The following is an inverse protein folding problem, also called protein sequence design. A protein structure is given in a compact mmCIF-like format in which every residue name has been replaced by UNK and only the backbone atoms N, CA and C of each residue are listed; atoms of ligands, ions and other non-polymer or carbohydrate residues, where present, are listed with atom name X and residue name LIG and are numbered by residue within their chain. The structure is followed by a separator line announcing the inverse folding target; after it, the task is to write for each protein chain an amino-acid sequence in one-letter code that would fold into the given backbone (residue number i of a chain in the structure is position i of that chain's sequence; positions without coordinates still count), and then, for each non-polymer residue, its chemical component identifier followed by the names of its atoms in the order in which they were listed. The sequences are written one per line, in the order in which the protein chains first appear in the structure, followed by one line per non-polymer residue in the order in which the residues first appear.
data_IF_623862501224
#
_entry.id   IF_623862501224
#
_cell.length_a   1.000
_cell.length_b   1.000
_cell.length_c   1.000
_cell.angle_alpha   90.00
_cell.angle_beta   90.00
_cell.angle_gamma   90.00
#
_symmetry.space_group_name_H-M   'P 1'
#
loop_
_entity.id
_entity.type
_entity.pdbx_description
1 polymer ?
#
# COMPACT_ATOMS: atom_id res chain seq x y z
N UNK A 1 11.86 -25.85 -3.10
CA UNK A 1 13.11 -25.14 -2.79
C UNK A 1 13.70 -25.61 -3.85
N UNK A 2 14.52 -24.79 -5.26
CA UNK A 2 14.76 -25.56 -6.56
C UNK A 2 16.44 -26.21 -5.47
N UNK A 3 16.90 -27.62 -5.44
CA UNK A 3 17.70 -28.17 -5.79
C UNK A 3 18.85 -27.06 -6.12
N UNK A 4 20.25 -27.08 -5.79
CA UNK A 4 21.26 -26.19 -6.55
C UNK A 4 21.06 -26.97 -7.38
N UNK A 5 21.22 -27.74 -7.81
CA UNK A 5 21.71 -28.33 -9.35
C UNK A 5 20.36 -28.10 -10.96
N UNK A 6 18.80 -27.82 -10.11
CA UNK A 6 17.83 -26.84 -10.19
C UNK A 6 18.35 -25.79 -10.93
N UNK A 7 18.60 -25.03 -10.13
CA UNK A 7 19.19 -23.66 -10.17
C UNK A 7 20.93 -23.30 -11.11
N UNK A 8 21.43 -24.37 -11.05
CA UNK A 8 22.61 -24.33 -11.96
C UNK A 8 21.74 -24.97 -13.55
N UNK A 9 21.25 -25.77 -13.78
CA UNK A 9 20.54 -26.25 -15.07
C UNK A 9 19.69 -25.30 -15.56
N UNK A 10 18.66 -24.41 -14.70
CA UNK A 10 17.69 -23.29 -15.18
C UNK A 10 18.47 -22.27 -15.75
N UNK A 11 19.73 -21.74 -15.26
CA UNK A 11 20.62 -20.64 -15.74
C UNK A 11 21.63 -20.76 -16.51
N UNK A 12 21.60 -22.11 -16.82
CA UNK A 12 22.48 -23.13 -18.06
C UNK A 12 21.76 -22.99 -18.86
N UNK A 13 20.46 -23.68 -18.97
CA UNK A 13 19.42 -23.63 -19.98
C UNK A 13 18.84 -21.84 -20.61
N UNK A 14 18.99 -21.10 -19.92
CA UNK A 14 19.08 -19.60 -20.00
C UNK A 14 20.16 -19.30 -20.75
N UNK A 15 20.95 -19.29 -20.40
CA UNK A 15 22.56 -18.66 -21.00
C UNK A 15 22.82 -19.76 -22.52
N UNK A 16 22.32 -21.01 -22.59
CA UNK A 16 23.11 -21.74 -23.74
C UNK A 16 21.97 -21.44 -24.43
N UNK A 17 22.57 -21.57 -25.78
CA UNK A 17 21.58 -20.58 -27.20
C UNK A 17 20.59 -22.24 -28.02
N UNK A 18 20.10 -22.07 -27.94
CA UNK A 18 18.61 -22.82 -28.03
C UNK A 18 18.10 -23.46 -26.88
N UNK A 19 18.03 -24.00 -26.28
CA UNK A 19 17.28 -24.12 -24.93
C UNK A 19 16.44 -22.75 -24.33
N UNK A 20 17.21 -21.62 -24.34
CA UNK A 20 16.90 -20.59 -23.99
C UNK A 20 15.71 -19.82 -24.17
N UNK A 21 15.13 -20.30 -25.41
CA UNK A 21 13.64 -19.96 -26.40
C UNK A 21 12.62 -20.63 -24.70
N UNK A 22 12.99 -21.67 -24.03
CA UNK A 22 12.10 -22.20 -23.47
C UNK A 22 12.06 -22.42 -21.92
N UNK A 23 13.20 -22.13 -21.76
CA UNK A 23 13.84 -22.29 -20.28
C UNK A 23 14.14 -20.35 -19.81
N UNK A 24 12.86 -20.02 -19.25
CA UNK A 24 13.36 -18.40 -18.54
C UNK A 24 14.25 -18.37 -17.64
N UNK A 25 15.62 -17.47 -17.64
CA UNK A 25 16.66 -17.42 -16.99
C UNK A 25 16.18 -16.76 -15.13
N UNK A 26 15.29 -15.83 -15.35
CA UNK A 26 15.13 -15.05 -14.31
C UNK A 26 14.31 -15.56 -12.73
N UNK A 27 13.54 -16.62 -13.10
CA UNK A 27 13.19 -17.06 -12.16
C UNK A 27 14.28 -18.22 -10.99
N UNK A 28 15.01 -17.97 -11.97
CA UNK A 28 16.45 -19.25 -11.14
C UNK A 28 16.68 -18.16 -10.61
N UNK A 29 17.40 -16.87 -10.79
CA UNK A 29 18.27 -16.14 -10.14
C UNK A 29 17.37 -15.57 -8.99
N UNK A 30 15.85 -15.29 -9.41
CA UNK A 30 15.40 -14.64 -7.75
C UNK A 30 15.47 -15.67 -7.22
N UNK A 31 14.91 -16.89 -7.30
CA UNK A 31 15.21 -18.03 -6.59
C UNK A 31 16.36 -18.30 -5.66
N UNK A 32 17.43 -18.07 -6.30
CA UNK A 32 18.91 -18.23 -5.73
C UNK A 32 19.18 -17.05 -4.40
N UNK A 33 18.70 -15.41 -4.98
CA UNK A 33 18.76 -14.84 -3.93
C UNK A 33 17.71 -15.11 -2.78
N UNK A 34 16.44 -15.54 -3.18
CA UNK A 34 15.37 -15.68 -2.48
C UNK A 34 16.47 -16.82 -1.31
N UNK A 35 17.12 -18.26 -1.78
CA UNK A 35 17.77 -19.05 -0.71
C UNK A 35 19.00 -18.17 -0.06
N UNK A 36 19.71 -17.69 -0.58
CA UNK A 36 20.99 -17.05 -0.13
C UNK A 36 20.75 -16.65 1.14
N UNK A 37 19.30 -15.19 1.19
CA UNK A 37 19.11 -14.54 2.09
C UNK A 37 18.19 -15.90 3.11
N UNK A 38 18.08 -16.83 3.35
CA UNK A 38 17.71 -17.92 4.10
C UNK A 38 18.81 -18.91 4.58
N UNK A 39 19.99 -18.44 4.23
CA UNK A 39 21.47 -18.94 4.68
C UNK A 39 21.96 -19.94 3.54
N UNK A 40 21.39 -20.14 2.58
CA UNK A 40 21.74 -21.11 1.35
C UNK A 40 22.41 -20.34 0.46
N UNK A 41 24.19 -20.20 1.33
CA UNK A 41 24.68 -19.50 0.38
C UNK A 41 25.21 -19.74 -1.72
N UNK A 42 25.33 -21.57 -1.09
CA UNK A 42 25.89 -22.58 -2.33
C UNK A 42 24.83 -22.40 -3.85
N UNK A 43 23.14 -21.54 -3.08
CA UNK A 43 22.16 -21.21 -4.44
C UNK A 43 23.28 -20.03 -5.44
N UNK A 44 23.68 -19.17 -4.69
CA UNK A 44 24.24 -18.12 -5.51
C UNK A 44 25.35 -18.73 -6.51
N UNK A 45 26.02 -19.28 -5.92
CA UNK A 45 27.08 -20.35 -6.41
C UNK A 45 27.03 -20.86 -7.64
N UNK A 46 25.83 -22.08 -7.74
CA UNK A 46 25.12 -22.95 -8.64
C UNK A 46 24.39 -21.94 -9.70
N UNK A 47 23.73 -20.66 -9.70
CA UNK A 47 23.06 -20.49 -10.18
C UNK A 47 24.28 -19.48 -11.29
N UNK A 48 24.88 -18.80 -10.54
CA UNK A 48 26.35 -18.03 -11.52
C UNK A 48 26.89 -18.64 -12.11
N UNK A 49 27.44 -20.16 -11.78
CA UNK A 49 28.42 -21.08 -12.43
C UNK A 49 27.67 -21.56 -13.60
N UNK A 50 26.26 -21.58 -13.24
CA UNK A 50 25.34 -22.47 -14.46
C UNK A 50 25.52 -21.15 -15.47
N UNK A 51 24.82 -20.01 -15.18
CA UNK A 51 24.89 -18.73 -16.20
C UNK A 51 26.12 -18.65 -16.84
N UNK A 52 27.50 -19.14 -16.25
CA UNK A 52 28.35 -18.67 -16.75
C UNK A 52 28.88 -19.29 -17.88
N UNK A 53 28.70 -20.91 -17.18
CA UNK A 53 29.15 -22.05 -18.13
C UNK A 53 27.87 -22.10 -19.39
N UNK A 54 27.03 -22.10 -19.29
CA UNK A 54 25.65 -21.49 -20.55
C UNK A 54 26.52 -20.55 -21.54
N UNK A 55 27.18 -18.88 -20.89
CA UNK A 55 27.79 -17.75 -21.67
C UNK A 55 28.88 -18.84 -22.74
N UNK A 56 29.52 -19.15 -21.93
CA UNK A 56 30.50 -19.85 -22.27
C UNK A 56 30.75 -20.95 -23.72
N UNK A 57 29.58 -22.10 -23.38
CA UNK A 57 28.88 -22.72 -24.48
C UNK A 57 28.15 -22.57 -25.53
N UNK A 58 27.67 -21.11 -25.20
CA UNK A 58 26.95 -20.54 -26.35
C UNK A 58 27.99 -19.71 -27.30
N UNK A 59 29.27 -19.49 -26.59
CA UNK A 59 30.12 -18.86 -27.16
C UNK A 59 31.06 -19.65 -28.15
N UNK A 60 31.30 -20.74 -27.33
CA UNK A 60 32.13 -22.19 -28.27
C UNK A 60 31.22 -22.59 -29.28
N UNK A 61 29.85 -22.61 -28.96
CA UNK A 61 29.21 -22.92 -30.12
C UNK A 61 29.22 -21.83 -31.42
N UNK A 62 28.91 -20.78 -31.11
CA UNK A 62 29.08 -19.57 -31.96
C UNK A 62 30.31 -19.73 -32.68
N UNK A 63 31.45 -20.09 -31.83
CA UNK A 63 33.29 -20.10 -32.55
C UNK A 63 33.22 -21.20 -33.61
N UNK A 64 32.75 -22.16 -32.94
CA UNK A 64 32.74 -23.56 -33.75
C UNK A 64 31.83 -23.35 -35.25
N UNK A 65 30.64 -23.21 -35.28
CA UNK A 65 29.25 -23.30 -36.19
C UNK A 65 28.72 -22.14 -36.46
N UNK A 66 29.13 -21.13 -35.73
CA UNK A 66 28.95 -19.78 -36.54
C UNK A 66 28.69 -19.26 -37.72
N UNK A 67 29.96 -19.15 -38.49
CA UNK A 67 29.66 -19.27 -39.59
C UNK A 67 29.37 -20.29 -40.50
N UNK A 68 28.87 -21.42 -40.41
CA UNK A 68 28.00 -22.59 -40.89
C UNK A 68 26.06 -21.88 -40.69
N UNK A 69 26.27 -21.63 -39.47
CA UNK A 69 25.04 -21.13 -39.19
C UNK A 69 24.74 -19.96 -40.06
N UNK A 70 24.94 -18.70 -39.80
CA UNK A 70 25.12 -17.97 -40.28
C UNK A 70 24.67 -17.81 -41.72
N UNK A 71 25.83 -18.67 -42.67
CA UNK A 71 25.64 -18.73 -43.99
C UNK A 71 24.36 -19.75 -44.59
N UNK A 72 23.83 -20.46 -43.60
CA UNK A 72 22.19 -21.08 -43.65
C UNK A 72 21.59 -20.26 -43.11
N UNK A 73 21.30 -19.76 -42.64
CA UNK A 73 20.23 -18.46 -42.31
C UNK A 73 19.88 -17.44 -43.12
N UNK A 74 20.62 -16.60 -43.42
CA UNK A 74 20.83 -15.96 -45.16
C UNK A 74 20.67 -16.84 -46.28
N UNK A 75 21.21 -18.30 -46.35
CA UNK A 75 19.95 -18.65 -47.27
C UNK A 75 18.24 -19.18 -47.51
N UNK A 76 18.21 -19.39 -46.17
CA UNK A 76 17.04 -19.82 -45.95
C UNK A 76 16.09 -18.42 -45.51
N UNK A 77 16.51 -17.57 -45.41
CA UNK A 77 15.89 -16.04 -45.20
C UNK A 77 16.75 -14.71 -45.80
N UNK A 78 16.78 -14.68 -46.85
CA UNK A 78 17.67 -13.39 -47.45
C UNK A 78 17.54 -12.24 -46.56
N UNK A 79 16.35 -11.81 -46.39
CA UNK A 79 16.31 -10.56 -45.35
C UNK A 79 17.02 -10.32 -44.40
N UNK A 80 17.55 -11.75 -43.48
CA UNK A 80 18.07 -11.41 -42.05
C UNK A 80 19.78 -10.99 -42.89
N UNK A 81 19.78 -10.66 -44.06
CA UNK A 81 21.65 -10.47 -44.53
C UNK A 81 21.71 -8.76 -44.00
N UNK A 82 20.88 -7.87 -44.17
CA UNK A 82 21.01 -6.41 -44.04
C UNK A 82 21.16 -6.74 -42.58
N UNK A 83 19.98 -7.29 -42.08
CA UNK A 83 20.44 -6.96 -40.04
C UNK A 83 21.73 -7.82 -39.49
N UNK A 84 21.90 -8.98 -40.11
CA UNK A 84 23.44 -9.33 -39.79
C UNK A 84 24.62 -8.35 -40.05
N UNK A 85 24.22 -8.03 -40.96
CA UNK A 85 25.68 -6.54 -41.59
C UNK A 85 25.30 -5.54 -40.55
N UNK A 86 24.31 -5.17 -40.30
CA UNK A 86 23.88 -4.35 -38.81
C UNK A 86 24.79 -4.56 -37.62
N UNK A 87 24.26 -5.61 -37.24
CA UNK A 87 24.86 -6.33 -36.40
C UNK A 87 26.24 -6.18 -36.21
N UNK A 88 27.16 -7.02 -37.13
CA UNK A 88 28.54 -6.92 -36.83
C UNK A 88 28.92 -5.25 -37.03
N UNK A 89 28.53 -4.05 -37.59
CA UNK A 89 28.64 -3.25 -37.81
C UNK A 89 28.70 -2.32 -36.23
N UNK A 90 27.68 -2.69 -35.48
CA UNK A 90 27.41 -2.43 -34.08
C UNK A 90 28.29 -3.40 -33.27
N UNK A 91 28.51 -4.21 -33.18
CA UNK A 91 29.51 -5.41 -32.37
C UNK A 91 31.20 -4.80 -33.10
N UNK A 92 31.70 -4.08 -33.88
CA UNK A 92 32.69 -3.84 -34.42
C UNK A 92 32.62 -2.57 -33.81
N UNK A 93 31.74 -1.47 -33.51
CA UNK A 93 31.83 -0.19 -32.78
C UNK A 93 31.94 -0.14 -31.45
N UNK A 94 30.95 -1.13 -30.69
CA UNK A 94 30.22 -1.05 -29.03
C UNK A 94 30.38 -2.55 -28.95
N UNK A 95 31.34 -3.55 -29.10
CA UNK A 95 31.12 -5.02 -29.03
C UNK A 95 31.80 -4.91 -27.60
N UNK A 96 32.42 -4.51 -26.62
CA UNK A 96 32.60 -4.27 -25.55
C UNK A 96 31.18 -4.11 -24.60
N UNK A 97 30.90 -2.99 -24.79
CA UNK A 97 30.08 -2.48 -24.16
C UNK A 97 28.45 -3.15 -24.56
N UNK A 98 27.96 -3.95 -25.69
CA UNK A 98 27.28 -5.00 -25.79
C UNK A 98 27.27 -5.84 -25.52
N UNK A 99 28.47 -6.97 -24.86
CA UNK A 99 28.94 -8.08 -24.10
C UNK A 99 28.74 -7.92 -22.77
N UNK A 100 29.02 -6.74 -22.48
CA UNK A 100 29.16 -6.30 -20.95
C UNK A 100 27.63 -5.90 -20.53
N UNK A 101 26.73 -5.20 -21.23
CA UNK A 101 25.21 -4.93 -20.94
C UNK A 101 24.38 -6.13 -21.48
N UNK A 102 24.24 -7.10 -22.20
CA UNK A 102 23.40 -7.88 -22.68
C UNK A 102 22.65 -8.27 -21.84
N UNK A 103 22.60 -8.79 -20.85
CA UNK A 103 22.24 -9.20 -20.23
C UNK A 103 21.02 -8.19 -19.31
N UNK A 104 21.27 -6.99 -19.47
CA UNK A 104 19.83 -6.17 -19.41
C UNK A 104 19.11 -5.39 -20.08
N UNK A 105 19.47 -6.57 -21.28
CA UNK A 105 18.35 -6.40 -22.58
C UNK A 105 17.30 -7.22 -22.95
N UNK A 106 17.19 -7.96 -22.03
CA UNK A 106 16.08 -9.24 -22.29
C UNK A 106 16.73 -10.08 -23.47
N UNK A 107 15.58 -10.79 -24.31
CA UNK A 107 15.51 -11.48 -25.11
C UNK A 107 17.28 -11.09 -26.26
N UNK A 108 17.89 -9.96 -26.30
CA UNK A 108 18.90 -9.94 -26.66
C UNK A 108 20.24 -10.71 -26.09
N UNK A 109 19.89 -11.25 -24.71
CA UNK A 109 20.97 -11.40 -24.10
C UNK A 109 21.46 -13.15 -24.62
N UNK A 110 20.11 -13.55 -24.60
CA UNK A 110 20.38 -15.08 -25.28
C UNK A 110 20.85 -15.41 -26.73
N UNK A 111 21.39 -14.33 -27.33
CA UNK A 111 22.26 -14.36 -28.68
C UNK A 111 23.55 -13.69 -28.67
N UNK A 112 23.97 -13.04 -27.64
CA UNK A 112 24.98 -12.21 -27.47
C UNK A 112 26.14 -12.70 -27.64
N UNK A 113 26.31 -13.95 -26.88
CA UNK A 113 27.69 -14.89 -26.64
C UNK A 113 27.60 -15.67 -27.38
N UNK A 114 26.36 -16.32 -28.53
CA UNK A 114 26.68 -16.99 -29.64
C UNK A 114 27.40 -16.25 -30.83
N UNK A 115 26.77 -14.46 -30.57
CA UNK A 115 27.37 -14.17 -32.00
C UNK A 115 29.26 -13.20 -31.42
N UNK A 116 29.15 -13.40 -30.33
CA UNK A 116 30.74 -12.86 -29.97
C UNK A 116 31.53 -13.82 -30.48
N UNK A 117 31.11 -15.03 -30.42
CA UNK A 117 31.73 -16.58 -30.85
C UNK A 117 31.79 -16.56 -32.34
N UNK A 118 31.10 -16.30 -33.36
CA UNK A 118 31.02 -16.38 -34.31
C UNK A 118 31.63 -15.19 -35.16
N UNK A 119 31.72 -14.22 -34.22
CA UNK A 119 33.01 -13.14 -34.59
C UNK A 119 34.34 -13.06 -34.14
N UNK A 120 34.68 -14.37 -33.58
CA UNK A 120 35.88 -14.68 -33.26
C UNK A 120 36.56 -13.15 -32.12
N UNK A 121 36.21 -12.72 -31.26
CA UNK A 121 36.15 -12.33 -30.11
C UNK A 121 37.13 -13.13 -29.10
N UNK A 122 38.41 -12.61 -28.61
CA UNK A 122 39.58 -13.17 -27.85
C UNK A 122 38.31 -13.91 -26.68
N UNK A 123 38.35 -15.27 -26.59
CA UNK A 123 37.65 -15.25 -25.41
C UNK A 123 38.29 -14.84 -24.06
N UNK A 124 39.09 -14.43 -23.71
CA UNK A 124 39.71 -14.01 -22.52
C UNK A 124 38.84 -12.75 -21.82
N UNK A 125 38.59 -11.89 -22.78
CA UNK A 125 38.11 -10.75 -23.46
C UNK A 125 36.49 -10.53 -23.16
N UNK A 126 35.88 -11.87 -23.80
CA UNK A 126 34.76 -11.95 -23.66
C UNK A 126 34.67 -12.53 -22.49
N UNK A 127 35.31 -13.58 -21.77
CA UNK A 127 34.59 -14.45 -20.20
C UNK A 127 34.76 -13.02 -19.34
N UNK A 128 35.67 -12.36 -19.08
CA UNK A 128 35.59 -11.10 -18.53
C UNK A 128 33.82 -10.37 -18.60
N UNK A 129 34.19 -9.82 -19.61
CA UNK A 129 32.83 -9.17 -19.97
C UNK A 129 31.60 -9.72 -19.79
N UNK A 130 31.59 -10.77 -20.14
CA UNK A 130 30.23 -12.21 -19.79
C UNK A 130 29.72 -11.98 -18.43
N UNK A 131 31.14 -12.38 -17.16
CA UNK A 131 31.17 -12.62 -15.99
C UNK A 131 30.53 -11.21 -15.61
N UNK A 132 31.22 -10.12 -15.45
CA UNK A 132 30.83 -8.78 -15.05
C UNK A 132 29.23 -8.49 -15.75
N UNK A 133 28.97 -8.73 -16.86
CA UNK A 133 27.82 -8.47 -17.36
C UNK A 133 26.55 -9.62 -16.75
N UNK A 134 27.02 -11.24 -16.56
CA UNK A 134 26.43 -11.80 -15.41
C UNK A 134 25.83 -11.50 -14.29
N UNK A 135 27.58 -10.72 -13.33
CA UNK A 135 26.79 -10.41 -12.31
C UNK A 135 26.18 -8.83 -12.06
N UNK A 136 25.79 -8.23 -13.27
CA UNK A 136 25.07 -7.10 -13.03
C UNK A 136 23.63 -7.64 -13.40
N UNK A 137 23.33 -8.10 -14.84
CA UNK A 137 22.58 -8.43 -15.40
C UNK A 137 21.26 -9.55 -14.30
N UNK A 138 22.39 -10.84 -14.15
CA UNK A 138 21.81 -11.62 -12.84
C UNK A 138 21.85 -11.29 -11.56
N UNK A 139 22.91 -10.32 -11.28
CA UNK A 139 23.07 -10.29 -9.79
C UNK A 139 21.57 -8.83 -9.03
N UNK A 140 21.10 -8.23 -10.55
CA UNK A 140 19.93 -7.52 -10.01
C UNK A 140 18.62 -8.55 -9.88
N UNK A 141 18.28 -9.52 -10.27
CA UNK A 141 17.65 -10.62 -9.90
C UNK A 141 17.42 -11.48 -8.38
N UNK A 142 18.68 -11.55 -8.44
CA UNK A 142 19.38 -12.19 -7.50
C UNK A 142 18.79 -11.20 -6.20
N UNK A 143 19.67 -10.13 -6.24
CA UNK A 143 19.12 -8.85 -5.06
C UNK A 143 17.12 -8.81 -5.43
N UNK A 144 16.96 -8.53 -6.20
CA UNK A 144 15.55 -8.98 -6.03
C UNK A 144 14.55 -10.17 -5.25
N UNK A 145 15.19 -11.41 -5.19
CA UNK A 145 15.39 -12.30 -4.59
C UNK A 145 14.95 -12.20 -3.06
N UNK A 146 16.44 -11.68 -2.36
CA UNK A 146 17.09 -10.96 -1.12
C UNK A 146 15.44 -10.61 -0.90
N UNK A 147 15.52 -9.32 -1.49
CA UNK A 147 14.30 -7.86 -1.19
C UNK A 147 13.14 -8.54 -0.44
N UNK A 148 12.43 -9.84 -1.58
CA UNK A 148 11.41 -10.70 -1.09
C UNK A 148 11.71 -11.51 -0.35
N UNK A 149 12.57 -12.16 -0.23
CA UNK A 149 13.04 -12.76 1.18
C UNK A 149 12.90 -12.44 2.78
N UNK A 150 13.54 -11.00 2.58
CA UNK A 150 13.49 -10.36 3.81
C UNK A 150 11.89 -9.48 4.26
N UNK A 151 11.41 -9.88 3.22
CA UNK A 151 9.50 -9.55 3.30
C UNK A 151 9.21 -7.72 2.86
N UNK A 152 8.94 -7.76 2.10
CA UNK A 152 8.00 -6.55 1.76
C UNK A 152 7.65 -5.74 2.84
N UNK A 153 7.12 -6.19 4.44
CA UNK A 153 7.23 -5.37 5.19
C UNK A 153 7.91 -4.53 5.76
N UNK A 154 9.35 -5.10 5.77
CA UNK A 154 10.45 -4.52 6.56
C UNK A 154 10.46 -3.21 5.95
N UNK A 155 10.41 -2.98 4.69
CA UNK A 155 10.76 -1.65 3.81
C UNK A 155 9.37 -0.79 3.99
N UNK A 156 9.56 -0.02 4.83
CA UNK A 156 8.42 0.85 4.79
C UNK A 156 7.73 1.62 3.41
N UNK A 157 8.12 2.41 2.54
CA UNK A 157 7.87 2.25 1.54
C UNK A 157 7.33 1.76 0.66
N UNK A 158 7.73 -0.06 0.55
CA UNK A 158 6.88 -1.29 -0.33
C UNK A 158 6.03 -1.66 0.63
N UNK A 159 5.48 -1.69 1.99
CA UNK A 159 4.80 -1.68 2.64
C UNK A 159 3.73 -0.34 1.96
N UNK A 160 3.60 0.14 2.34
CA UNK A 160 3.03 1.58 2.10
C UNK A 160 2.49 1.46 0.21
N UNK A 161 3.22 1.13 -0.15
CA UNK A 161 2.85 0.66 -1.82
C UNK A 161 1.85 -0.45 -2.00
N UNK A 162 2.21 -1.05 -1.09
CA UNK A 162 1.24 -2.56 -0.99
C UNK A 162 -0.38 -2.26 -0.13
N UNK A 163 -0.51 -1.85 0.69
CA UNK A 163 -1.47 -0.69 1.48
C UNK A 163 -2.19 -0.08 0.45
N UNK A 164 -1.67 0.94 -0.13
CA UNK A 164 -2.28 1.78 -1.33
C UNK A 164 -3.06 1.01 -2.31
N UNK A 165 -1.92 0.02 -3.16
CA UNK A 165 -2.47 -0.98 -4.11
C UNK A 165 -3.54 -1.96 -3.12
N UNK A 166 -4.11 -2.48 -2.67
CA UNK A 166 -4.97 -3.67 -1.83
C UNK A 166 -6.25 -2.55 -1.70
N UNK A 167 -6.15 -1.36 -1.17
CA UNK A 167 -7.06 -0.42 -1.12
C UNK A 167 -7.89 -0.02 -1.96
N UNK A 168 -6.81 0.20 -2.87
CA UNK A 168 -7.24 0.99 -4.49
C UNK A 168 -8.03 -0.21 -5.52
N UNK A 169 -7.51 -1.34 -4.78
CA UNK A 169 -7.62 -2.22 -6.32
C UNK A 169 -9.01 -1.98 -6.88
N UNK A 170 -10.60 -1.95 -6.43
CA UNK A 170 -11.71 -2.02 -7.65
C UNK A 170 -11.40 -0.84 -8.17
N UNK A 171 -10.76 0.61 -8.00
CA UNK A 171 -10.85 1.71 -8.63
C UNK A 171 -9.94 1.07 -10.21
N UNK A 172 -8.10 0.50 -9.43
CA UNK A 172 -7.43 0.49 -10.79
C UNK A 172 -8.24 -0.70 -11.79
N UNK A 173 -8.84 -1.94 -11.35
CA UNK A 173 -9.66 -2.45 -11.95
C UNK A 173 -10.65 -1.88 -13.26
N UNK A 174 -11.12 -1.13 -12.48
CA UNK A 174 -12.39 0.22 -13.17
C UNK A 174 -11.92 0.91 -14.05
N UNK A 175 -10.39 1.40 -13.92
CA UNK A 175 -9.90 2.14 -14.78
C UNK A 175 -8.97 1.22 -15.90
N UNK A 176 -8.41 0.42 -15.70
CA UNK A 176 -8.30 -0.76 -16.18
C UNK A 176 -9.22 -1.05 -17.22
N UNK A 177 -10.11 -1.93 -16.82
CA UNK A 177 -11.24 -2.06 -17.80
C UNK A 177 -11.92 -0.78 -19.29
N UNK A 178 -11.87 0.42 -18.27
CA UNK A 178 -12.27 1.41 -18.85
C UNK A 178 -11.12 1.77 -20.01
N UNK A 179 -9.66 2.12 -19.96
CA UNK A 179 -9.12 1.59 -20.67
C UNK A 179 -8.63 0.49 -21.95
N UNK A 180 -9.12 -0.63 -21.39
CA UNK A 180 -8.85 -1.71 -22.40
C UNK A 180 -10.25 -1.43 -23.30
N UNK A 181 -11.27 -1.36 -22.83
CA UNK A 181 -12.84 -0.76 -23.69
C UNK A 181 -12.36 0.54 -24.78
N UNK A 182 -12.02 1.56 -24.58
CA UNK A 182 -11.67 2.43 -24.74
C UNK A 182 -10.39 2.38 -25.51
N UNK A 183 -9.26 1.51 -25.50
CA UNK A 183 -8.33 0.74 -26.54
C UNK A 183 -8.87 -0.14 -27.77
N UNK A 184 -9.88 -0.70 -27.60
CA UNK A 184 -10.32 -1.91 -28.37
C UNK A 184 -12.00 -0.78 -29.56
N UNK A 185 -12.61 0.06 -28.60
CA UNK A 185 -13.31 0.48 -29.15
C UNK A 185 -12.87 2.27 -30.32
N UNK A 186 -11.53 2.37 -29.66
CA UNK A 186 -10.68 3.19 -30.94
C UNK A 186 -10.47 2.32 -31.88
N UNK A 187 -9.47 1.07 -32.21
CA UNK A 187 -9.27 0.25 -32.93
C UNK A 187 -10.43 -0.47 -33.75
N UNK A 188 -11.43 -0.26 -32.99
CA UNK A 188 -13.15 -0.63 -33.67
C UNK A 188 -14.01 0.07 -34.43
N UNK A 189 -13.59 1.88 -34.38
CA UNK A 189 -13.73 2.79 -34.70
C UNK A 189 -15.76 3.33 -34.13
N UNK A 190 -15.95 2.79 -32.90
CA UNK A 190 -17.12 2.90 -32.52
C UNK A 190 -17.62 4.35 -32.53
N UNK A 191 -18.72 4.19 -32.92
CA UNK A 191 -19.60 5.51 -32.48
C UNK A 191 -19.92 6.17 -30.73
N UNK A 192 -19.65 7.25 -30.66
CA UNK A 192 -19.74 8.21 -29.13
C UNK A 192 -18.83 7.01 -28.23
N UNK A 193 -17.57 6.56 -28.52
CA UNK A 193 -16.42 6.12 -27.65
C UNK A 193 -16.11 6.64 -26.16
N UNK A 194 -16.10 8.35 -26.49
CA UNK A 194 -16.17 9.31 -25.41
C UNK A 194 -17.50 8.97 -24.09
N UNK A 195 -18.54 8.74 -24.43
CA UNK A 195 -20.07 8.42 -23.79
C UNK A 195 -20.17 6.82 -23.27
N UNK A 196 -19.33 6.18 -23.86
CA UNK A 196 -19.19 4.93 -23.29
C UNK A 196 -18.17 4.65 -22.67
N UNK A 197 -17.46 5.38 -22.51
CA UNK A 197 -15.76 5.39 -21.74
C UNK A 197 -16.00 6.46 -20.22
N UNK A 198 -16.72 7.06 -20.59
CA UNK A 198 -16.96 8.17 -19.55
C UNK A 198 -18.51 7.35 -18.64
N UNK A 199 -19.31 6.41 -19.19
CA UNK A 199 -20.34 5.94 -18.50
C UNK A 199 -19.87 4.69 -18.52
N UNK A 200 -19.26 3.76 -18.60
CA UNK A 200 -18.52 2.74 -17.73
C UNK A 200 -17.47 3.27 -16.95
N UNK A 201 -16.92 4.43 -16.70
CA UNK A 201 -16.27 4.74 -15.69
C UNK A 201 -16.80 5.39 -14.80
N UNK A 202 -17.98 5.85 -14.82
CA UNK A 202 -19.32 6.60 -13.76
C UNK A 202 -19.84 5.17 -12.84
N UNK A 203 -20.32 4.56 -13.76
CA UNK A 203 -20.06 2.79 -13.29
C UNK A 203 -19.69 2.14 -12.48
N UNK A 204 -18.48 2.44 -13.04
CA UNK A 204 -16.85 1.43 -12.15
C UNK A 204 -17.12 2.37 -10.71
N UNK A 205 -17.10 3.75 -11.03
CA UNK A 205 -17.15 4.61 -9.34
C UNK A 205 -18.01 3.99 -8.18
N UNK A 206 -19.69 4.54 -9.00
CA UNK A 206 -20.28 3.50 -8.25
C UNK A 206 -20.57 2.80 -8.01
N UNK A 207 -20.81 1.58 -9.16
CA UNK A 207 -20.07 0.03 -8.44
C UNK A 207 -19.02 0.24 -7.20
N UNK A 208 -17.84 0.47 -6.96
CA UNK A 208 -16.94 0.68 -6.22
C UNK A 208 -17.15 1.35 -5.14
N UNK A 209 -18.06 2.28 -4.92
CA UNK A 209 -18.57 3.15 -3.58
C UNK A 209 -19.25 1.86 -3.11
N UNK A 210 -20.70 0.95 -3.76
CA UNK A 210 -21.67 0.53 -3.32
C UNK A 210 -21.11 -0.46 -2.77
N UNK A 211 -20.07 -1.61 -3.39
CA UNK A 211 -19.69 -2.74 -2.68
C UNK A 211 -18.84 -2.15 -1.26
N UNK A 212 -18.17 -0.89 -1.79
CA UNK A 212 -17.34 -0.89 -0.42
C UNK A 212 -18.19 -0.92 1.15
N UNK A 213 -19.53 0.17 1.07
CA UNK A 213 -20.21 0.23 2.31
C UNK A 213 -21.18 -0.79 2.00
N UNK A 214 -21.50 -1.29 0.93
CA UNK A 214 -22.76 -2.74 1.52
C UNK A 214 -22.33 -3.97 1.06
N UNK A 215 -20.92 -4.15 0.56
CA UNK A 215 -20.65 -5.49 0.56
C UNK A 215 -19.62 -6.04 0.96
N UNK A 216 -18.38 -5.12 1.36
CA UNK A 216 -17.10 -5.46 1.99
C UNK A 216 -16.81 -4.81 3.50
N UNK A 217 -17.80 -4.15 4.00
CA UNK A 217 -18.17 -3.52 5.07
C UNK A 217 -18.17 -4.71 6.17
N UNK A 218 -18.78 -5.83 5.98
CA UNK A 218 -19.13 -7.34 6.99
C UNK A 218 -17.70 -7.89 7.22
N UNK A 219 -16.51 -7.91 6.42
CA UNK A 219 -15.26 -8.23 6.27
C UNK A 219 -14.89 -7.94 7.85
N UNK A 220 -14.64 -7.08 8.46
CA UNK A 220 -13.99 -6.72 9.55
C UNK A 220 -14.31 -7.13 10.50
N UNK A 221 -16.05 -7.58 10.86
CA UNK A 221 -16.09 -8.37 12.48
C UNK A 221 -15.11 -9.72 12.52
N UNK A 222 -14.77 -9.96 11.35
CA UNK A 222 -14.16 -11.58 11.53
C UNK A 222 -12.30 -11.39 11.42
N UNK A 223 -12.05 -10.18 11.73
CA UNK A 223 -10.39 -10.00 12.00
C UNK A 223 -10.07 -9.29 13.36
N UNK A 224 -11.36 -9.21 14.42
CA UNK A 224 -11.48 -8.62 15.50
C UNK A 224 -10.36 -10.48 16.29
N UNK A 225 -9.37 -10.79 16.30
CA UNK A 225 -8.32 -11.40 16.84
C UNK A 225 -8.01 -10.75 18.28
N UNK A 226 -8.32 -10.79 19.37
CA UNK A 226 -7.65 -10.21 20.74
C UNK A 226 -6.13 -9.95 20.47
N UNK A 227 -5.51 -8.69 20.47
CA UNK A 227 -4.27 -8.19 21.11
C UNK A 227 -4.88 -7.64 22.44
N UNK A 228 -4.07 -8.39 22.84
CA UNK A 228 -3.24 -8.00 24.91
C UNK A 228 -4.42 -7.08 25.22
N UNK A 229 -4.36 -6.86 26.22
CA UNK A 229 -5.52 -5.38 26.97
C UNK A 229 -4.24 -4.87 27.20
N UNK A 230 -3.44 -4.10 26.13
CA UNK A 230 -1.87 -3.15 26.36
C UNK A 230 -2.51 -1.81 27.30
N UNK A 231 -1.41 -2.45 28.23
CA UNK A 231 -1.29 -0.50 29.09
C UNK A 231 -0.82 0.39 28.24
N UNK A 232 -1.70 1.62 28.57
CA UNK A 232 -1.54 2.57 28.16
C UNK A 232 -0.93 3.82 28.70
N UNK A 233 0.29 4.22 28.05
CA UNK A 233 0.79 6.08 28.37
C UNK A 233 -0.02 7.21 27.03
N UNK A 234 -0.62 7.79 28.15
CA UNK A 234 -1.31 8.93 27.45
C UNK A 234 -0.59 9.99 27.12
N UNK A 235 0.51 10.08 27.33
CA UNK A 235 1.99 11.10 26.58
C UNK A 235 2.66 10.72 25.05
N UNK A 236 2.41 9.44 25.02
CA UNK A 236 2.49 8.26 23.36
C UNK A 236 1.63 8.42 22.87
N UNK A 237 0.61 8.59 23.01
CA UNK A 237 -0.32 8.18 22.26
C UNK A 237 -0.44 9.20 20.89
N UNK A 238 -0.33 9.04 19.94
CA UNK A 238 -1.20 9.64 18.46
C UNK A 238 -2.53 9.71 18.72
N UNK A 239 -2.64 11.21 19.09
CA UNK A 239 -3.95 12.12 18.92
C UNK A 239 -4.41 11.60 17.46
N UNK A 240 -4.84 10.65 16.57
CA UNK A 240 -5.11 11.40 15.23
C UNK A 240 -5.52 9.24 14.80
N UNK A 241 -6.63 9.74 14.30
CA UNK A 241 -7.89 8.69 13.39
C UNK A 241 -7.73 9.05 11.88
N UNK A 242 -7.18 8.14 11.17
CA UNK A 242 -7.41 7.92 9.44
C UNK A 242 -8.86 7.66 8.93
N UNK A 243 -9.01 7.90 7.95
CA UNK A 243 -10.20 7.25 7.41
C UNK A 243 -9.58 5.99 6.09
N UNK A 244 -8.79 5.90 6.32
CA UNK A 244 -8.35 4.27 5.64
C UNK A 244 -6.92 4.11 6.52
N UNK A 245 -6.21 2.94 5.81
CA UNK A 245 -4.98 2.34 6.47
C UNK A 245 -3.97 2.94 5.77
N UNK A 246 -3.82 3.37 4.10
CA UNK A 246 -3.27 3.82 3.66
C UNK A 246 -2.67 5.31 4.27
N UNK A 247 -1.36 5.88 4.27
CA UNK A 247 -0.58 7.02 4.95
C UNK A 247 -1.03 8.14 4.06
N UNK A 248 -1.93 8.29 2.63
CA UNK A 248 -2.25 9.31 1.89
C UNK A 248 -3.22 9.96 2.35
N UNK A 249 -4.02 9.77 3.44
CA UNK A 249 -5.23 10.51 4.06
C UNK A 249 -4.61 11.40 4.89
N UNK A 250 -5.61 12.66 4.75
CA UNK A 250 -5.62 13.48 6.22
C UNK A 250 -6.52 12.53 7.60
N UNK A 251 -5.65 12.52 8.50
CA UNK A 251 -6.17 12.58 10.09
C UNK A 251 -7.15 13.67 10.50
N UNK A 252 -7.92 12.90 11.30
CA UNK A 252 -8.81 13.35 12.01
C UNK A 252 -8.40 13.43 13.62
N UNK A 253 -8.87 14.66 14.00
CA UNK A 253 -8.05 14.91 15.55
C UNK A 253 -8.90 13.75 16.84
N UNK A 254 -8.32 13.21 17.52
CA UNK A 254 -8.85 12.90 18.21
C UNK A 254 -8.08 13.61 19.71
N UNK A 255 -9.29 14.30 20.48
CA UNK A 255 -9.83 15.03 20.84
C UNK A 255 -10.49 15.22 22.41
N UNK A 256 -10.74 13.70 22.78
CA UNK A 256 -11.21 13.73 24.26
C UNK A 256 -10.72 12.29 24.53
N UNK A 257 -10.54 12.03 25.86
CA UNK A 257 -10.15 11.11 26.38
C UNK A 257 -11.26 10.64 27.89
N UNK A 258 -11.91 9.62 27.51
CA UNK A 258 -12.75 8.81 28.89
C UNK A 258 -12.22 8.03 29.61
N UNK A 259 -11.91 8.59 31.22
CA UNK A 259 -11.45 7.33 32.12
C UNK A 259 -12.45 6.48 32.65
N UNK A 260 -13.08 5.59 32.62
CA UNK A 260 -13.71 4.71 33.07
C UNK A 260 -14.55 3.17 32.32
N UNK A 261 -14.84 2.26 33.19
CA UNK A 261 -15.82 1.33 32.14
C UNK A 261 -15.91 1.70 30.39
N UNK A 262 -16.97 2.47 30.20
CA UNK A 262 -17.21 2.72 29.05
C UNK A 262 -17.94 4.47 28.75
N UNK A 263 -17.82 4.72 27.94
CA UNK A 263 -18.23 6.26 27.87
C UNK A 263 -19.33 6.18 27.45
N UNK A 264 -20.26 4.79 26.83
CA UNK A 264 -21.71 4.97 26.63
C UNK A 264 -22.92 5.47 27.29
N UNK A 265 -22.70 4.95 28.66
CA UNK A 265 -23.89 5.25 29.55
C UNK A 265 -23.65 7.22 29.49
N UNK A 266 -22.81 7.75 29.94
CA UNK A 266 -22.38 9.57 29.73
C UNK A 266 -22.91 10.19 28.58
N UNK A 267 -22.70 8.89 27.10
CA UNK A 267 -23.02 9.78 25.84
C UNK A 267 -24.64 9.36 26.10
N UNK A 268 -25.10 8.46 26.37
CA UNK A 268 -26.72 7.96 26.65
C UNK A 268 -27.68 9.30 27.31
N UNK A 269 -26.46 9.27 28.65
CA UNK A 269 -27.54 10.55 29.73
C UNK A 269 -27.36 11.77 29.01
N UNK A 270 -26.48 12.07 28.27
CA UNK A 270 -26.41 13.51 27.37
C UNK A 270 -27.31 13.84 26.42
N UNK A 271 -27.82 12.78 25.75
CA UNK A 271 -28.93 12.61 24.79
C UNK A 271 -28.46 12.17 23.29
N UNK A 272 -27.00 11.86 23.79
CA UNK A 272 -27.02 11.24 22.45
C UNK A 272 -27.24 10.07 21.77
N UNK A 273 -27.35 9.78 20.33
CA UNK A 273 -27.88 8.64 20.01
C UNK A 273 -26.63 7.49 19.62
N UNK A 274 -26.51 6.38 20.22
CA UNK A 274 -25.42 5.48 19.90
C UNK A 274 -25.74 5.34 17.85
N UNK A 275 -24.95 4.94 17.18
CA UNK A 275 -24.90 5.41 15.85
C UNK A 275 -24.46 4.42 14.84
N UNK A 276 -25.27 3.72 13.90
CA UNK A 276 -24.72 2.56 12.76
C UNK A 276 -23.38 2.79 12.17
N UNK A 277 -21.99 1.87 12.08
CA UNK A 277 -20.82 1.70 11.59
C UNK A 277 -21.28 1.04 10.32
N UNK A 278 -20.24 1.25 8.96
CA UNK A 278 -20.43 0.24 8.15
C UNK A 278 -19.08 -0.88 8.50
N UNK A 279 -18.77 -1.01 9.01
CA UNK A 279 -17.80 -2.24 9.34
C UNK A 279 -18.24 -2.88 10.74
N UNK A 280 -19.46 -2.83 11.16
CA UNK A 280 -19.91 -3.22 12.72
C UNK A 280 -21.92 -3.50 12.30
N UNK A 281 -21.88 -2.98 11.94
CA UNK A 281 -23.25 -3.25 11.47
C UNK A 281 -23.86 -3.97 9.95
N UNK A 282 -24.73 -4.49 9.35
CA UNK A 282 -24.66 -5.04 8.36
C UNK A 282 -26.53 -3.99 7.90
N UNK A 283 -25.60 -3.17 6.94
CA UNK A 283 -26.50 -2.07 6.32
C UNK A 283 -26.59 -2.14 5.13
N UNK A 284 -27.71 -2.64 4.70
CA UNK A 284 -27.93 -2.51 3.52
C UNK A 284 -28.62 -1.30 2.74
N UNK A 285 -28.63 -1.45 1.54
CA UNK A 285 -29.08 0.00 0.83
C UNK A 285 -30.26 0.52 1.22
N UNK A 286 -31.66 -0.19 1.47
CA UNK A 286 -32.63 -0.20 1.85
C UNK A 286 -33.03 0.66 3.55
N UNK A 287 -31.44 -0.30 4.20
CA UNK A 287 -31.30 0.28 5.96
C UNK A 287 -30.79 1.95 6.17
N UNK A 288 -29.91 1.60 4.84
CA UNK A 288 -29.15 3.03 5.10
C UNK A 288 -30.39 4.19 4.53
N UNK A 289 -31.03 4.34 3.81
CA UNK A 289 -32.07 5.11 3.62
C UNK A 289 -33.65 5.63 4.57
N UNK A 290 -33.33 4.33 5.36
CA UNK A 290 -34.28 4.78 6.43
C UNK A 290 -33.65 5.27 7.76
N UNK A 291 -32.20 5.02 7.95
CA UNK A 291 -31.19 5.47 9.02
C UNK A 291 -31.43 7.02 8.41
N UNK A 292 -31.14 7.28 6.96
CA UNK A 292 -31.37 8.86 6.75
C UNK A 292 -32.48 9.60 6.73
N UNK A 293 -33.79 8.70 6.70
CA UNK A 293 -35.32 9.19 6.89
C UNK A 293 -35.47 9.69 8.43
N UNK A 294 -34.60 9.00 9.21
CA UNK A 294 -34.47 8.46 10.66
C UNK A 294 -33.10 9.99 11.59
N UNK A 295 -33.27 10.72 10.88
CA UNK A 295 -31.89 11.77 11.29
C UNK A 295 -30.55 10.95 11.93
N UNK A 296 -31.01 9.61 11.59
CA UNK A 296 -29.61 9.30 12.16
C UNK A 296 -28.73 8.33 11.07
N UNK A 297 -27.61 9.50 10.27
CA UNK A 297 -27.40 9.00 9.52
C UNK A 297 -25.86 7.92 9.72
N UNK A 298 -25.78 6.50 8.93
CA UNK A 298 -24.54 5.76 9.31
C UNK A 298 -23.00 6.51 9.83
N UNK A 299 -22.30 6.51 10.44
CA UNK A 299 -21.17 7.11 10.35
C UNK A 299 -19.75 6.11 9.73
N UNK A 300 -19.20 6.54 8.62
CA UNK A 300 -17.87 5.84 8.34
C UNK A 300 -17.15 5.73 9.36
N UNK A 301 -16.05 4.47 8.72
CA UNK A 301 -15.21 4.20 9.78
C UNK A 301 -13.89 5.42 10.32
N UNK A 302 -13.41 4.99 11.21
CA UNK A 302 -12.32 5.38 11.14
C UNK A 302 -11.03 4.69 11.81
N UNK A 303 -9.58 4.47 11.59
CA UNK A 303 -9.01 3.77 12.33
C UNK A 303 -7.98 4.51 12.99
N UNK A 304 -7.70 3.61 14.43
CA UNK A 304 -6.66 4.01 15.10
C UNK A 304 -5.78 3.12 15.82
N UNK A 305 -4.70 3.23 15.33
CA UNK A 305 -3.66 2.24 15.62
C UNK A 305 -4.28 0.56 14.77
N UNK A 306 -5.05 0.99 13.39
CA UNK A 306 -5.21 -0.03 12.34
C UNK A 306 -6.84 -0.93 12.87
N UNK A 307 -7.22 -0.11 14.08
CA UNK A 307 -8.41 -0.57 14.13
C UNK A 307 -9.58 0.01 14.39
N UNK A 308 -10.47 -0.26 14.27
CA UNK A 308 -11.81 0.75 13.70
C UNK A 308 -12.29 0.82 15.06
N UNK A 309 -13.41 2.47 14.97
CA UNK A 309 -13.86 2.25 16.39
C UNK A 309 -14.57 1.14 16.68
N UNK A 310 -14.77 1.60 18.42
CA UNK A 310 -15.62 0.29 18.78
C UNK A 310 -17.07 1.09 19.33
N UNK A 311 -17.05 2.12 19.00
CA UNK A 311 -18.57 2.39 18.78
C UNK A 311 -18.68 3.98 18.51
N UNK A 312 -19.66 4.70 17.85
CA UNK A 312 -20.21 5.87 17.51
C UNK A 312 -21.04 6.37 17.83
N UNK A 313 -21.52 7.97 18.12
CA UNK A 313 -22.62 8.52 18.41
C UNK A 313 -23.26 9.90 18.24
N UNK A 314 -23.90 10.12 18.17
CA UNK A 314 -24.58 11.29 17.26
C UNK A 314 -25.47 12.26 17.99
N UNK A 315 -25.46 13.74 17.75
CA UNK A 315 -26.67 14.13 18.21
C UNK A 315 -27.65 14.41 17.02
N UNK A 316 -29.09 14.53 16.96
CA UNK A 316 -30.05 14.39 15.92
C UNK A 316 -29.85 15.77 15.17
N UNK A 317 -29.69 15.31 13.50
CA UNK A 317 -28.81 15.65 12.48
C UNK A 317 -29.18 15.25 11.18
N UNK A 318 -28.67 15.76 10.33
CA UNK A 318 -28.56 15.15 9.12
C UNK A 318 -27.38 14.96 8.51
N UNK A 319 -26.91 14.58 7.43
CA UNK A 319 -25.12 13.94 6.67
C UNK A 319 -24.71 15.16 6.28
N UNK A 320 -25.37 16.47 6.21
CA UNK A 320 -24.52 17.39 6.71
C UNK A 320 -23.87 18.58 8.24
N UNK A 321 -25.25 18.60 8.82
CA UNK A 321 -25.08 18.99 10.14
C UNK A 321 -25.60 18.15 11.37
N UNK A 322 -24.28 17.61 12.32
CA UNK A 322 -24.38 17.12 12.83
C UNK A 322 -23.55 17.06 13.79
N UNK A 323 -23.33 17.20 14.96
CA UNK A 323 -22.02 16.22 15.75
C UNK A 323 -22.31 15.17 16.52
N UNK A 324 -21.04 14.65 16.02
CA UNK A 324 -20.85 13.00 16.14
C UNK A 324 -19.60 12.88 16.96
N UNK A 325 -19.42 11.74 18.06
CA UNK A 325 -18.15 11.45 18.53
C UNK A 325 -17.63 9.80 17.83
N UNK A 326 -16.81 9.54 17.72
CA UNK A 326 -16.12 8.45 17.68
C UNK A 326 -15.46 7.55 18.88
N UNK A 327 -15.35 6.57 19.63
CA UNK A 327 -14.89 6.07 20.48
C UNK A 327 -14.30 4.82 20.48
N UNK A 328 -13.07 4.15 20.44
CA UNK A 328 -11.52 3.49 20.85
C UNK A 328 -11.39 3.10 22.49
N UNK A 329 -11.44 1.78 22.90
CA UNK A 329 -10.89 1.34 23.42
C UNK A 329 -9.46 1.21 23.19
N UNK A 330 -8.68 1.97 24.33
CA UNK A 330 -7.51 2.51 24.33
C UNK A 330 -6.56 1.87 25.24
N UNK A 331 -7.34 0.63 26.10
CA UNK A 331 -6.53 0.04 26.88
C UNK A 331 -6.53 0.48 28.40
N UNK A 332 -5.71 -0.14 29.46
CA UNK A 332 -6.04 0.03 30.74
C UNK A 332 -4.55 1.24 31.21
N UNK A 333 -5.11 2.37 31.88
CA UNK A 333 -3.81 3.16 32.49
C UNK A 333 -2.85 2.31 33.32
N UNK A 334 -1.53 2.91 33.06
CA UNK A 334 -0.41 1.74 33.78
C UNK A 334 -0.62 1.97 35.05
N UNK A 335 -0.94 2.91 35.40
CA UNK A 335 -1.11 3.83 36.62
C UNK A 335 -2.19 3.58 37.57
N UNK A 336 -3.28 3.50 37.03
CA UNK A 336 -4.79 3.50 37.53
C UNK A 336 -5.24 2.23 37.82
N UNK A 337 -4.71 1.72 36.92
CA UNK A 337 -5.10 0.35 36.41
C UNK A 337 -6.69 0.26 36.08
N UNK A 338 -7.31 1.36 35.40
CA UNK A 338 -8.49 1.77 34.85
C UNK A 338 -8.58 1.51 33.46
N UNK A 339 -10.13 1.55 33.02
CA UNK A 339 -9.95 1.93 31.11
C UNK A 339 -9.91 3.09 30.99
N UNK A 340 -9.38 3.24 29.92
CA UNK A 340 -9.33 4.58 29.09
C UNK A 340 -9.71 4.36 27.48
N UNK A 341 -10.32 5.22 27.37
CA UNK A 341 -11.42 5.53 26.14
C UNK A 341 -10.88 6.78 25.25
N UNK A 342 -10.34 6.66 23.82
CA UNK A 342 -10.18 7.72 23.05
C UNK A 342 -11.25 8.18 22.29
N UNK A 343 -11.46 9.57 22.39
CA UNK A 343 -13.04 10.01 21.87
C UNK A 343 -12.22 11.07 20.31
N UNK A 344 -12.96 10.80 19.48
CA UNK A 344 -13.00 11.59 18.07
C UNK A 344 -13.95 12.17 17.97
N UNK A 345 -14.67 13.86 18.35
CA UNK A 345 -15.46 14.10 18.13
C UNK A 345 -15.65 15.38 17.27
N UNK A 346 -16.26 15.99 16.21
CA UNK A 346 -16.19 16.76 15.32
C UNK A 346 -17.75 16.84 14.70
N UNK A 347 -17.94 18.45 14.48
CA UNK A 347 -18.93 19.05 13.44
C UNK A 347 -19.02 18.73 12.13
N UNK A 348 -20.01 18.19 11.66
CA UNK A 348 -20.35 18.51 10.24
C UNK A 348 -21.24 19.85 9.66
N UNK A 349 -20.16 20.09 9.10
CA UNK A 349 -20.79 21.22 8.39
C UNK A 349 -21.32 21.69 6.45
N UNK A 350 -21.27 20.26 5.87
CA UNK A 350 -21.36 20.10 4.17
C UNK A 350 -21.23 18.68 3.84
N UNK A 351 -20.90 18.69 2.69
CA UNK A 351 -20.44 17.46 2.00
C UNK A 351 -19.28 17.81 1.21
N UNK A 352 -18.34 16.74 1.09
CA UNK A 352 -17.07 16.54 0.59
C UNK A 352 -16.93 15.93 -0.25
N UNK A 353 -16.22 15.81 -1.77
CA UNK A 353 -15.92 14.76 -2.58
C UNK A 353 -14.23 14.50 -1.70
N UNK A 354 -14.25 13.34 -1.64
CA UNK A 354 -12.59 12.97 -0.85
C UNK A 354 -12.43 11.18 -0.97
N UNK A 355 -10.91 11.13 -1.06
CA UNK A 355 -10.94 10.08 -1.21
C UNK A 355 -10.94 9.32 0.05
N UNK A 356 -10.96 8.02 0.28
CA UNK A 356 -11.93 7.41 1.93
C UNK A 356 -11.72 5.88 1.22
N UNK A 357 -10.31 4.80 2.05
CA UNK A 357 -10.20 3.86 2.01
C UNK A 357 -10.37 3.63 0.68
N UNK A 358 -9.68 3.90 -0.35
CA UNK A 358 -9.38 2.86 -1.64
C UNK A 358 -10.62 3.99 -2.74
N UNK A 359 -11.52 4.43 -2.87
CA UNK A 359 -12.72 4.71 -3.18
C UNK A 359 -12.47 6.49 -3.21
N UNK A 360 -13.05 6.89 -4.12
CA UNK A 360 -13.27 8.43 -3.90
C UNK A 360 -15.11 8.40 -4.21
N UNK A 361 -15.20 8.99 -2.70
CA UNK A 361 -16.72 9.08 -2.43
C UNK A 361 -17.48 10.65 -1.71
N UNK A 362 -18.00 10.64 -1.67
CA UNK A 362 -18.79 11.75 -1.25
C UNK A 362 -19.15 11.87 0.50
N UNK A 363 -18.63 12.19 1.17
CA UNK A 363 -18.91 12.14 2.63
C UNK A 363 -19.05 13.77 3.62
N UNK A 364 -19.41 13.52 4.57
CA UNK A 364 -19.80 14.80 5.42
C UNK A 364 -18.04 15.75 5.29
N UNK A 365 -18.59 16.80 5.31
CA UNK A 365 -17.28 17.37 5.24
C UNK A 365 -17.26 18.32 6.93
N UNK A 366 -16.42 17.87 7.72
CA UNK A 366 -15.96 18.05 8.77
C UNK A 366 -15.82 19.27 9.27
N UNK A 367 -15.90 20.48 10.41
CA UNK A 367 -15.72 21.70 9.99
C UNK A 367 -14.05 21.57 10.87
N UNK A 368 -13.11 22.30 10.51
CA UNK A 368 -11.75 22.40 10.49
C UNK A 368 -11.39 23.12 12.30
N UNK A 369 -12.33 23.59 12.90
CA UNK A 369 -12.56 24.02 14.46
C UNK A 369 -12.72 22.68 14.94
N UNK A 370 -12.38 21.82 15.16
CA UNK A 370 -12.67 20.58 15.93
C UNK A 370 -12.45 21.18 17.72
N UNK A 371 -11.73 21.68 18.15
CA UNK A 371 -11.84 22.73 19.48
C UNK A 371 -13.51 23.49 20.17
N UNK A 372 -14.16 23.67 19.26
CA UNK A 372 -15.50 24.43 19.74
C UNK A 372 -15.91 22.94 19.71
N UNK A 373 -16.21 21.81 18.88
CA UNK A 373 -17.42 20.64 19.52
C UNK A 373 -16.38 20.26 20.38
N UNK A 374 -15.53 19.98 20.75
CA UNK A 374 -15.13 19.50 22.14
C UNK A 374 -15.36 20.23 23.61
N UNK A 375 -14.98 21.94 23.27
CA UNK A 375 -15.69 22.59 24.28
C UNK A 375 -17.12 22.66 24.66
N UNK A 376 -17.88 22.53 23.75
CA UNK A 376 -19.34 22.14 23.54
C UNK A 376 -19.78 20.78 24.40
N UNK A 377 -18.67 20.14 24.00
CA UNK A 377 -18.83 18.77 24.93
C UNK A 377 -19.05 18.81 26.35
N UNK A 378 -17.55 19.43 26.67
CA UNK A 378 -17.00 19.77 27.94
C UNK A 378 -17.97 20.74 28.52
N UNK A 379 -19.01 21.91 27.94
CA UNK A 379 -20.41 22.90 28.54
C UNK A 379 -21.25 21.47 28.64
N UNK A 380 -21.44 21.09 27.97
CA UNK A 380 -22.74 19.87 28.15
C UNK A 380 -22.46 19.12 29.26
N UNK A 381 -21.30 18.77 29.68
CA UNK A 381 -21.08 17.58 30.43
C UNK A 381 -21.37 18.49 32.09
N UNK A 382 -20.77 19.38 31.53
CA UNK A 382 -20.38 20.94 33.17
C UNK A 382 -21.88 21.06 33.50
N UNK A 383 -22.82 20.93 32.41
CA UNK A 383 -24.10 21.45 33.09
C UNK A 383 -24.74 20.68 33.33
N UNK A 384 -25.02 19.22 32.71
CA UNK A 384 -25.56 17.96 33.18
C UNK A 384 -24.61 17.35 34.23
N UNK A 385 -23.63 17.41 34.34
CA UNK A 385 -22.90 16.79 35.91
C UNK A 385 -21.88 17.39 36.24
N UNK A 386 -22.50 18.22 37.21
CA UNK A 386 -21.21 19.29 37.87
C UNK A 386 -20.30 18.32 38.65
N UNK A 387 -20.80 17.35 39.17
CA UNK A 387 -19.75 16.55 39.61
C UNK A 387 -19.11 15.33 39.21
N UNK A 388 -18.85 15.16 37.94
CA UNK A 388 -17.96 14.75 36.99
C UNK A 388 -16.52 15.35 36.78
N UNK A 389 -15.63 15.11 37.20
CA UNK A 389 -14.23 15.92 36.93
C UNK A 389 -13.77 15.90 35.22
N UNK A 390 -13.72 17.28 35.03
CA UNK A 390 -13.26 17.45 33.80
C UNK A 390 -12.20 18.55 33.69
N UNK A 391 -11.31 17.94 32.48
CA UNK A 391 -10.01 18.92 32.36
C UNK A 391 -9.61 18.87 30.89
N UNK A 392 -9.10 20.36 30.77
CA UNK A 392 -8.93 20.27 29.12
C UNK A 392 -6.80 19.60 29.31
N UNK A 393 -6.01 19.31 29.09
CA UNK A 393 -4.57 18.84 29.72
C UNK A 393 -3.91 18.73 28.06
N UNK A 394 -2.74 19.63 27.70
CA UNK A 394 -1.95 20.02 26.49
C UNK A 394 -1.15 18.03 26.51
N UNK A 395 -2.13 17.45 25.63
CA UNK A 395 -1.77 15.80 25.28
C UNK A 395 -1.04 15.98 24.23
N UNK A 396 -1.60 16.63 23.07
CA UNK A 396 -1.70 16.73 22.03
C UNK A 396 -0.91 18.00 21.16
N UNK A 397 0.00 17.97 20.05
CA UNK A 397 0.48 18.82 19.52
C UNK A 397 -0.61 19.72 18.70
N UNK A 398 -0.43 20.77 19.17
CA UNK A 398 -1.53 22.14 18.29
C UNK A 398 -1.26 22.33 16.74
N UNK A 399 -2.34 22.28 16.36
CA UNK A 399 -1.75 21.85 14.46
C UNK A 399 -2.94 23.41 14.20
N UNK A 400 -2.41 23.53 12.74
CA UNK A 400 -2.92 24.94 11.78
C UNK A 400 -3.18 24.13 10.38
N UNK A 401 -4.50 24.28 10.00
CA UNK A 401 -4.58 23.55 8.45
C UNK A 401 -3.41 24.53 7.74
N UNK A 402 -3.09 23.35 6.77
CA UNK A 402 -2.26 23.03 5.68
C UNK A 402 -2.62 22.06 5.07
N UNK A 403 -1.59 21.65 3.90
CA UNK A 403 -2.13 21.03 2.84
C UNK A 403 -1.73 19.62 2.98
N UNK A 404 -1.95 19.30 4.55
CA UNK A 404 -1.35 17.80 5.22
C UNK A 404 -2.71 17.34 6.43
N UNK A 405 -3.33 18.84 6.83
CA UNK A 405 -4.03 18.81 7.66
C UNK A 405 -5.23 19.65 7.55
N UNK A 406 -6.30 19.07 7.66
CA UNK A 406 -7.77 19.73 7.49
C UNK A 406 -8.50 20.27 8.02
N UNK A 407 -7.54 20.51 9.71
CA UNK A 407 -8.61 21.36 11.13
C UNK A 407 -7.05 21.88 11.83
N UNK A 408 -7.71 22.05 12.35
CA UNK A 408 -7.19 23.33 13.74
C UNK A 408 -7.75 22.57 15.10
N UNK A 409 -6.34 22.68 16.10
CA UNK A 409 -6.50 22.31 17.19
C UNK A 409 -5.14 23.26 18.23
N UNK A 410 -6.02 23.39 19.22
CA UNK A 410 -5.23 23.90 20.47
C UNK A 410 -4.55 22.98 21.32
N UNK A 411 -4.36 21.61 20.67
CA UNK A 411 -3.46 20.61 21.21
C UNK A 411 -4.12 20.04 22.56
N UNK A 412 -5.00 20.66 22.99
CA UNK A 412 -5.57 20.37 24.47
C UNK A 412 -6.45 19.08 24.14
N UNK A 413 -6.77 18.56 25.14
CA UNK A 413 -7.23 17.22 25.01
C UNK A 413 -8.39 17.20 26.52
N UNK A 414 -9.80 16.82 26.27
CA UNK A 414 -10.93 17.22 27.27
C UNK A 414 -10.72 15.61 27.66
N UNK A 415 -10.13 16.34 28.98
CA UNK A 415 -10.22 14.60 30.01
C UNK A 415 -11.81 14.57 30.56
N UNK A 416 -12.36 13.48 30.91
CA UNK A 416 -14.01 13.63 31.24
C UNK A 416 -13.33 12.15 32.38
N UNK A 417 -13.74 12.09 33.81
CA UNK A 417 -13.48 11.32 34.40
C UNK A 417 -12.09 11.55 35.96
N UNK A 418 -12.33 11.09 36.97
CA UNK A 418 -11.00 11.01 37.56
C UNK A 418 -9.83 10.85 37.08
N UNK A 419 -8.72 11.62 37.31
CA UNK A 419 -7.40 11.37 36.39
C UNK A 419 -6.67 11.15 37.74
N UNK A 420 -6.21 10.57 37.94
CA UNK A 420 -4.39 10.76 38.71
C UNK A 420 -3.32 11.24 38.52
N UNK A 421 -3.85 12.30 37.42
CA UNK A 421 -3.24 13.77 36.64
C UNK A 421 -3.60 14.42 37.49
N UNK A 422 -2.95 14.77 38.56
CA UNK A 422 -2.95 15.90 39.40
C UNK A 422 -3.11 17.67 39.08
N UNK A 423 -4.26 18.43 39.25
CA UNK A 423 -4.42 19.27 38.66
C UNK A 423 -3.30 20.57 38.45
N UNK A 424 -1.81 20.55 38.06
CA UNK A 424 -0.60 21.13 38.67
C UNK A 424 -0.30 21.16 36.77
N UNK A 425 -0.74 22.65 36.48
CA UNK A 425 -0.13 22.96 35.49
C UNK A 425 1.58 23.02 35.65
N UNK A 426 1.75 21.94 35.20
CA UNK A 426 3.27 21.55 34.19
C UNK A 426 3.24 21.49 32.89
N UNK A 427 3.44 22.38 32.41
CA UNK A 427 4.15 22.29 30.72
C UNK A 427 4.84 21.32 30.70
N UNK A 428 4.31 20.32 29.79
CA UNK A 428 4.90 19.06 29.42
C UNK A 428 5.19 19.44 28.01
N UNK A 429 6.67 18.96 27.84
CA UNK A 429 7.40 19.00 26.37
C UNK A 429 6.98 17.87 25.24
N UNK A 430 5.91 18.05 24.45
CA UNK A 430 5.62 16.76 24.07
C UNK A 430 6.31 16.21 22.89
N UNK A 431 6.40 15.22 23.04
CA UNK A 431 7.49 13.72 22.77
C UNK A 431 7.42 14.24 21.03
N UNK A 432 8.42 14.95 20.26
CA UNK A 432 8.19 14.66 18.47
C UNK A 432 9.03 12.99 18.50
N UNK A 433 7.87 12.67 17.33
CA UNK A 433 8.63 11.45 16.85
C UNK A 433 7.84 10.17 16.87
N UNK A 434 6.71 9.96 15.63
CA UNK A 434 7.29 8.53 15.09
C UNK A 434 6.36 8.53 13.37
N UNK A 435 7.13 9.00 12.80
CA UNK A 435 6.18 8.40 11.33
C UNK A 435 6.25 7.11 11.17
#
# INVERSE_FOLDING_TARGET
MFEGIGLFLGALGDALIGPNLFVPGEPFFIAAGYQAYSGAWSALVFVMLGGLLGDQLSYLIGYRYGAKAQRKLIKFRPKTKRLIARCRFLIARKGTYLILFARLLGPIAWVVPFIAGSHRVPWRSFSVLALFGLILGGGQFIAWGMLLAHGVESFPLLNSVKIFLAEHQSLILGVFAVLVMTIIGYRMKWRHLMLKSSALLLASVLYANYAHFFWKADDFLTQQKSEEVASIDLEQVTYKAFPGLSPIYDAQAINVVYVGESPRELMNQLGWIENQTFSRNEIEWTGYLALLKEKTPPVSDLYWRNKPQDMAFQLPGNLMKRSHIRWWNAGLDHNSNRPKWLGAISYDDGLKVTPYSGIVTILHRVDPNVDEERDRLAEQIKSTYPSLGIANLPLAKAEVMNDSNDYYTDGNILMIGESSYGFDEQKLEVATNDI
#
